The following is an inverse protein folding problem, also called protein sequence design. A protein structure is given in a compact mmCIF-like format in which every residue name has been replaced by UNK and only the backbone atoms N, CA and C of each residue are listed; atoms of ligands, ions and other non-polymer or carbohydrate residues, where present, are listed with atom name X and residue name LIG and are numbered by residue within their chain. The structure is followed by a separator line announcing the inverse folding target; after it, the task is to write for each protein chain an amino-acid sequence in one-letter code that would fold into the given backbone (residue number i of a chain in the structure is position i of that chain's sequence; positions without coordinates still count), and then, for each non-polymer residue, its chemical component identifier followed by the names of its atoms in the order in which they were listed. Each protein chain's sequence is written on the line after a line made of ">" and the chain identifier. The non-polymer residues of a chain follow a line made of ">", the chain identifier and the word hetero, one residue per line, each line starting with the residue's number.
data_IF_358868096890
#
_entry.id   IF_358868096890
#
_cell.length_a   1.000
_cell.length_b   1.000
_cell.length_c   1.000
_cell.angle_alpha   90.00
_cell.angle_beta   90.00
_cell.angle_gamma   90.00
#
_symmetry.space_group_name_H-M   'P 1'
#
loop_
_entity.id
_entity.type
_entity.pdbx_description
1 polymer ?
#
# COMPACT_ATOMS: atom_id res chain seq x y z
N UNK A 1 21.51 -64.91 -34.23
CA UNK A 1 20.86 -63.75 -34.60
C UNK A 1 20.03 -63.21 -33.52
N UNK A 2 21.23 -61.95 -33.08
CA UNK A 2 20.89 -61.31 -32.38
C UNK A 2 19.81 -59.77 -32.03
N UNK A 3 18.90 -59.87 -32.02
CA UNK A 3 17.49 -58.63 -32.22
C UNK A 3 18.50 -57.60 -31.57
N UNK A 4 18.90 -56.80 -32.25
CA UNK A 4 19.10 -55.22 -31.45
C UNK A 4 17.57 -54.06 -31.12
N UNK A 5 17.02 -54.37 -30.29
CA UNK A 5 16.03 -53.35 -29.53
C UNK A 5 16.44 -51.90 -29.52
N UNK A 6 16.28 -50.63 -30.42
CA UNK A 6 16.49 -49.50 -30.29
C UNK A 6 15.78 -49.04 -29.67
N UNK A 7 15.14 -48.79 -28.00
CA UNK A 7 15.02 -48.07 -26.91
C UNK A 7 15.00 -46.46 -27.59
N UNK A 8 13.72 -45.37 -28.48
CA UNK A 8 14.40 -44.20 -29.06
C UNK A 8 13.67 -43.91 -27.34
N UNK A 9 14.67 -43.65 -26.57
CA UNK A 9 14.28 -42.13 -25.73
C UNK A 9 13.78 -40.93 -25.85
N UNK A 10 12.35 -40.62 -26.06
CA UNK A 10 11.94 -39.33 -26.54
C UNK A 10 12.25 -38.34 -25.18
N UNK A 11 13.29 -38.03 -25.03
CA UNK A 11 13.59 -36.91 -23.95
C UNK A 11 12.61 -35.96 -24.44
N UNK A 12 11.32 -35.85 -23.88
CA UNK A 12 10.45 -34.37 -23.82
C UNK A 12 10.94 -33.58 -23.50
N UNK A 13 12.05 -32.66 -23.82
CA UNK A 13 12.22 -31.11 -23.08
C UNK A 13 10.97 -30.07 -22.89
N UNK A 14 10.24 -30.31 -22.10
CA UNK A 14 9.56 -29.31 -21.32
C UNK A 14 10.60 -28.01 -21.14
N UNK A 15 10.71 -27.26 -22.51
CA UNK A 15 10.77 -26.18 -22.23
C UNK A 15 9.99 -25.32 -21.62
N UNK A 16 10.08 -25.36 -20.04
CA UNK A 16 9.10 -24.39 -19.26
C UNK A 16 9.36 -22.92 -19.59
N UNK A 17 8.77 -22.40 -20.60
CA UNK A 17 8.86 -20.79 -20.74
C UNK A 17 8.26 -20.30 -19.44
N UNK A 18 9.25 -20.20 -18.44
CA UNK A 18 8.92 -19.31 -17.67
C UNK A 18 9.02 -17.58 -18.05
N UNK A 19 8.03 -17.38 -18.35
CA UNK A 19 7.42 -16.06 -18.95
C UNK A 19 7.87 -15.36 -17.29
N UNK A 20 8.74 -14.81 -17.65
CA UNK A 20 8.69 -13.64 -16.56
C UNK A 20 7.84 -12.66 -16.14
N UNK A 21 6.80 -13.06 -15.28
CA UNK A 21 5.71 -11.84 -14.94
C UNK A 21 6.35 -11.07 -15.09
N UNK A 22 5.83 -10.02 -15.39
CA UNK A 22 7.03 -8.35 -14.96
C UNK A 22 5.87 -7.93 -14.10
N UNK A 23 7.64 -7.92 -13.23
CA UNK A 23 6.83 -7.40 -11.98
C UNK A 23 6.16 -6.12 -11.41
N UNK A 24 5.02 -5.56 -10.78
CA UNK A 24 4.48 -4.86 -10.57
C UNK A 24 5.74 -3.41 -10.07
N UNK A 25 5.56 -2.36 -10.94
CA UNK A 25 7.18 -1.30 -10.00
C UNK A 25 6.60 -0.73 -8.78
N UNK A 26 5.19 -0.99 -8.05
CA UNK A 26 5.35 -0.43 -7.05
C UNK A 26 5.59 -1.29 -5.50
N UNK A 27 6.22 -2.42 -6.37
CA UNK A 27 6.07 -3.98 -5.23
C UNK A 27 7.62 -4.38 -5.47
N UNK A 28 8.67 -3.13 -5.90
CA UNK A 28 9.99 -3.63 -6.42
C UNK A 28 10.62 -2.19 -6.15
N UNK A 29 11.82 -2.31 -4.94
CA UNK A 29 12.65 -1.25 -4.37
C UNK A 29 13.48 -0.95 -5.83
N UNK A 30 13.20 0.25 -6.16
CA UNK A 30 13.71 0.98 -7.14
C UNK A 30 15.24 1.18 -7.05
N UNK A 31 16.28 0.69 -8.33
CA UNK A 31 17.27 0.80 -8.71
C UNK A 31 18.02 1.98 -9.26
N UNK A 32 17.20 2.37 -9.53
CA UNK A 32 17.37 3.77 -10.09
C UNK A 32 17.99 4.96 -9.32
N UNK A 33 18.86 5.89 -9.99
CA UNK A 33 19.72 7.35 -9.21
C UNK A 33 18.75 7.33 -8.06
N UNK A 34 19.07 7.52 -6.88
CA UNK A 34 18.17 8.69 -5.49
C UNK A 34 16.95 7.67 -5.31
N UNK A 35 16.76 6.94 -5.43
CA UNK A 35 15.56 5.77 -5.55
C UNK A 35 14.45 6.22 -6.32
N UNK A 36 14.44 6.52 -7.32
CA UNK A 36 14.12 7.13 -8.55
C UNK A 36 12.42 5.94 -8.44
N UNK A 37 11.12 6.76 -8.76
CA UNK A 37 10.15 5.73 -9.07
C UNK A 37 10.19 5.51 -10.91
N UNK A 38 10.37 4.25 -10.90
CA UNK A 38 10.29 3.84 -12.42
C UNK A 38 9.01 3.68 -13.18
N UNK A 39 8.98 5.49 -13.73
CA UNK A 39 7.95 5.61 -14.72
C UNK A 39 7.97 5.22 -15.49
N UNK A 40 8.76 4.79 -16.54
CA UNK A 40 9.31 4.14 -17.63
C UNK A 40 9.16 2.69 -17.98
N UNK A 41 8.47 2.03 -16.39
CA UNK A 41 8.08 0.57 -16.67
C UNK A 41 6.46 0.52 -16.16
N UNK A 42 6.39 1.18 -15.68
CA UNK A 42 4.67 1.44 -15.20
C UNK A 42 3.77 1.62 -16.37
N UNK A 43 2.40 0.69 -16.13
CA UNK A 43 1.35 0.44 -16.94
C UNK A 43 0.12 0.60 -16.32
N UNK A 44 -0.98 1.10 -17.35
CA UNK A 44 -2.25 1.38 -16.25
C UNK A 44 -3.00 -0.09 -15.22
N UNK A 45 -2.40 -1.13 -16.29
CA UNK A 45 -2.74 -2.61 -15.73
C UNK A 45 -2.21 -2.41 -14.27
N UNK A 46 -0.61 -2.03 -13.77
CA UNK A 46 -0.09 -1.93 -12.59
C UNK A 46 -1.13 -1.50 -11.11
N UNK A 47 -1.92 -0.27 -11.88
CA UNK A 47 -2.63 0.35 -10.58
C UNK A 47 -3.58 -0.43 -9.44
N UNK A 48 -4.87 -1.10 -10.59
CA UNK A 48 -5.68 -2.25 -9.83
C UNK A 48 -4.73 -3.16 -8.98
N UNK A 49 -3.70 -3.76 -9.06
CA UNK A 49 -3.43 -4.34 -8.45
C UNK A 49 -2.51 -3.99 -6.83
N UNK A 50 -1.60 -2.92 -7.45
CA UNK A 50 -1.02 -1.73 -6.37
C UNK A 50 -2.03 -1.21 -5.37
N UNK A 51 -3.28 -0.58 -5.23
CA UNK A 51 -4.03 -0.31 -4.64
C UNK A 51 -4.82 -1.31 -4.03
N UNK A 52 -4.87 -2.64 -4.19
CA UNK A 52 -5.79 -3.45 -3.79
C UNK A 52 -4.65 -4.30 -2.68
N UNK A 53 -3.62 -4.63 -3.11
CA UNK A 53 -2.35 -4.81 -1.53
C UNK A 53 -2.09 -3.76 -1.05
N UNK A 54 -1.73 -2.62 -1.22
CA UNK A 54 -2.00 -1.48 -0.78
C UNK A 54 -3.15 -1.23 0.73
N UNK A 55 -4.35 -1.38 0.01
CA UNK A 55 -5.10 -1.04 1.31
C UNK A 55 -5.33 -2.03 2.36
N UNK A 56 -5.10 -3.75 1.09
CA UNK A 56 -4.77 -4.77 2.69
C UNK A 56 -3.84 -4.77 3.54
N UNK A 57 -2.60 -3.84 3.10
CA UNK A 57 -1.47 -3.54 3.93
C UNK A 57 -1.70 -2.62 4.97
N UNK A 58 -2.66 -1.29 4.46
CA UNK A 58 -2.63 -0.22 5.13
C UNK A 58 -3.80 -0.92 6.54
N UNK A 59 -4.87 -1.82 5.90
CA UNK A 59 -6.05 -1.98 6.90
C UNK A 59 -5.47 -2.88 8.05
N UNK A 60 -4.23 -4.07 7.28
CA UNK A 60 -3.24 -4.88 8.39
C UNK A 60 -2.66 -4.05 9.24
N UNK A 61 -2.21 -2.81 9.12
CA UNK A 61 -1.24 -1.54 9.54
C UNK A 61 -2.59 -0.95 11.15
N UNK A 62 -3.35 -0.74 10.33
CA UNK A 62 -4.45 -0.21 11.38
C UNK A 62 -5.33 -1.17 12.29
N UNK A 63 -5.16 -1.99 11.73
CA UNK A 63 -5.36 -3.27 12.81
C UNK A 63 -4.89 -3.57 13.88
N UNK A 64 -3.38 -3.60 13.16
CA UNK A 64 -2.18 -3.51 14.49
C UNK A 64 -2.02 -2.60 15.51
N UNK A 65 -2.57 -1.01 15.31
CA UNK A 65 -2.69 0.03 15.96
C UNK A 65 -3.93 -0.11 16.83
N UNK A 66 -4.68 -0.55 16.37
CA UNK A 66 -6.32 -0.94 16.93
C UNK A 66 -5.95 -2.30 18.10
N UNK A 67 -5.58 -3.24 18.09
CA UNK A 67 -5.20 -4.45 18.63
C UNK A 67 -3.76 -4.41 19.54
N UNK A 68 -3.24 -3.33 19.69
CA UNK A 68 -2.04 -3.16 20.58
C UNK A 68 -2.57 -3.21 22.01
N UNK A 69 -1.96 -4.20 22.52
CA UNK A 69 -2.32 -4.43 24.09
C UNK A 69 -1.80 -3.23 24.74
N UNK A 70 -0.80 -2.58 24.84
CA UNK A 70 -0.56 -1.48 25.53
C UNK A 70 -1.44 -0.49 25.31
N UNK A 71 -1.04 0.66 26.34
CA UNK A 71 -2.04 1.60 26.64
C UNK A 71 -1.92 2.77 25.52
N UNK A 72 -2.66 3.56 24.60
CA UNK A 72 -2.23 4.67 23.80
C UNK A 72 -1.36 5.23 24.35
N UNK A 73 -0.55 5.26 23.27
CA UNK A 73 0.71 6.68 23.49
C UNK A 73 0.83 7.39 22.64
N UNK A 74 1.29 8.71 22.13
CA UNK A 74 1.92 9.39 21.22
C UNK A 74 2.62 8.27 20.20
N UNK A 75 3.44 7.70 20.46
CA UNK A 75 4.38 7.00 19.55
C UNK A 75 3.88 5.52 18.83
N UNK A 76 2.82 4.92 20.01
CA UNK A 76 2.11 3.75 19.70
C UNK A 76 0.76 4.08 19.14
N UNK A 77 0.33 5.27 18.75
CA UNK A 77 -0.64 5.20 18.26
C UNK A 77 -0.74 6.64 17.02
N UNK A 78 -0.31 7.50 17.64
CA UNK A 78 -0.02 8.98 16.42
C UNK A 78 0.85 8.73 15.72
N UNK A 79 1.82 8.31 16.12
CA UNK A 79 3.24 8.50 14.79
C UNK A 79 2.83 6.72 13.63
N UNK A 80 2.77 6.22 14.87
CA UNK A 80 2.09 4.57 14.59
C UNK A 80 1.16 5.50 12.99
N UNK A 81 0.01 5.91 13.39
CA UNK A 81 -0.82 6.20 12.26
C UNK A 81 -0.37 7.03 11.20
N UNK A 82 0.53 7.69 11.76
CA UNK A 82 1.28 8.56 10.43
C UNK A 82 2.26 8.27 9.72
N UNK A 83 2.34 6.80 9.95
CA UNK A 83 3.35 6.10 9.20
C UNK A 83 2.95 5.16 8.68
N UNK A 84 0.97 4.72 8.89
CA UNK A 84 0.33 3.67 8.43
C UNK A 84 0.30 4.17 6.32
N UNK A 85 0.51 3.25 5.45
CA UNK A 85 -0.52 3.12 4.22
C UNK A 85 0.45 3.87 3.66
N UNK A 86 1.50 3.87 4.22
CA UNK A 86 2.89 4.31 2.95
C UNK A 86 2.86 4.00 1.37
N UNK A 87 2.78 2.82 1.26
CA UNK A 87 2.74 2.36 -0.45
C UNK A 87 1.15 2.77 -0.68
N UNK A 88 0.02 2.59 -0.16
CA UNK A 88 -0.98 3.26 -0.79
C UNK A 88 -0.96 4.81 -0.83
N UNK A 89 -0.08 5.86 0.15
CA UNK A 89 0.03 6.99 -0.59
C UNK A 89 1.09 7.13 -1.44
N UNK A 90 1.77 6.28 -1.58
CA UNK A 90 2.66 5.64 -2.79
C UNK A 90 2.06 5.96 -4.01
N UNK A 91 1.01 5.03 -4.42
CA UNK A 91 0.19 4.27 -5.26
C UNK A 91 -0.41 5.33 -5.75
N UNK A 92 -1.42 6.11 -4.69
CA UNK A 92 -2.00 7.33 -4.61
C UNK A 92 -1.71 8.42 -5.88
N UNK A 93 -0.67 8.74 -4.87
CA UNK A 93 0.07 9.91 -5.26
C UNK A 93 1.02 9.47 -6.81
N UNK A 94 0.96 8.53 -7.04
CA UNK A 94 2.00 8.08 -8.46
C UNK A 94 0.37 8.48 -9.87
N UNK A 95 -0.66 7.57 -9.25
CA UNK A 95 -1.84 7.76 -9.64
C UNK A 95 -2.38 8.78 -10.59
N UNK A 96 -2.73 9.52 -9.33
CA UNK A 96 -3.18 11.21 -9.44
C UNK A 96 -2.90 12.14 -10.08
N UNK A 97 -0.76 12.08 -9.97
CA UNK A 97 -0.05 12.55 -10.56
C UNK A 97 0.09 12.28 -12.54
N UNK A 98 -0.06 11.28 -12.65
CA UNK A 98 -0.19 11.22 -13.86
C UNK A 98 -1.56 10.97 -14.40
N UNK A 99 -2.46 10.40 -13.83
CA UNK A 99 -3.74 10.94 -14.41
C UNK A 99 -3.89 12.86 -14.39
N UNK A 100 -3.27 13.67 -13.71
CA UNK A 100 -3.52 14.72 -13.80
C UNK A 100 -2.56 15.89 -15.39
N UNK A 101 -1.57 14.50 -15.78
CA UNK A 101 -0.59 14.66 -16.75
C UNK A 101 -0.90 14.52 -17.68
N UNK A 102 -1.23 13.08 -17.85
CA UNK A 102 -1.52 12.15 -19.39
C UNK A 102 -2.93 11.15 -19.07
N UNK A 103 -3.93 12.01 -18.75
CA UNK A 103 -5.06 11.07 -19.00
C UNK A 103 -5.25 10.60 -19.92
N UNK A 104 -5.78 9.38 -20.73
CA UNK A 104 -6.22 8.25 -21.49
C UNK A 104 -7.41 7.54 -20.85
N UNK A 105 -7.93 6.49 -22.04
CA UNK A 105 -9.42 6.07 -21.75
C UNK A 105 -9.01 5.05 -20.98
N UNK A 106 -8.04 4.31 -20.96
CA UNK A 106 -7.47 3.31 -19.98
C UNK A 106 -7.63 3.77 -18.68
N UNK A 107 -6.68 4.99 -18.56
CA UNK A 107 -6.45 5.14 -17.27
C UNK A 107 -7.32 5.88 -16.33
N UNK A 108 -8.82 6.48 -17.63
CA UNK A 108 -10.09 6.63 -16.77
C UNK A 108 -11.23 5.50 -15.95
N UNK A 109 -10.55 4.07 -17.08
CA UNK A 109 -11.58 3.11 -16.98
C UNK A 109 -11.28 2.87 -14.94
N UNK A 110 -9.39 2.88 -14.91
CA UNK A 110 -9.01 2.70 -13.74
C UNK A 110 -9.12 3.12 -12.53
N UNK A 111 -9.56 4.70 -12.85
CA UNK A 111 -10.29 5.89 -11.99
C UNK A 111 -11.62 4.88 -11.33
N UNK A 112 -12.38 4.83 -12.57
CA UNK A 112 -13.68 4.03 -11.95
C UNK A 112 -13.69 3.21 -11.30
N UNK A 113 -12.90 2.37 -11.49
CA UNK A 113 -12.56 1.12 -10.64
C UNK A 113 -12.04 1.43 -9.30
N UNK A 114 -10.96 2.21 -8.82
CA UNK A 114 -10.35 2.55 -7.70
C UNK A 114 -10.82 3.53 -6.90
N UNK A 115 -11.75 4.40 -7.66
CA UNK A 115 -12.10 5.55 -6.58
C UNK A 115 -13.34 4.93 -5.18
N UNK A 116 -14.42 4.29 -6.12
CA UNK A 116 -14.94 3.49 -4.66
C UNK A 116 -13.89 2.50 -3.91
N UNK A 117 -13.25 1.78 -4.29
CA UNK A 117 -12.40 1.04 -3.16
C UNK A 117 -11.87 2.45 -2.43
N UNK A 118 -10.86 2.96 -2.93
CA UNK A 118 -10.14 4.33 -2.11
C UNK A 118 -11.46 4.80 -1.34
N UNK A 119 -12.62 5.32 -1.17
CA UNK A 119 -13.36 5.94 -0.71
C UNK A 119 -13.78 5.22 0.21
N UNK A 120 -14.33 4.05 0.00
CA UNK A 120 -14.57 2.78 1.49
C UNK A 120 -13.28 2.27 2.17
N UNK A 121 -12.50 2.34 1.43
CA UNK A 121 -10.97 2.44 2.86
C UNK A 121 -10.73 3.26 3.44
N UNK A 122 -10.96 4.60 2.85
CA UNK A 122 -11.14 5.66 3.88
C UNK A 122 -12.05 5.92 4.77
N UNK A 123 -13.18 5.43 4.26
CA UNK A 123 -14.23 5.34 5.65
C UNK A 123 -13.99 4.37 6.34
N UNK A 124 -13.74 3.49 6.07
CA UNK A 124 -13.35 2.60 7.11
C UNK A 124 -12.48 2.91 8.23
N UNK A 125 -11.80 3.60 7.85
CA UNK A 125 -10.60 4.17 9.15
C UNK A 125 -11.29 5.41 9.68
N UNK A 126 -11.72 6.66 8.89
CA UNK A 126 -12.18 7.58 9.75
C UNK A 126 -13.04 6.96 10.14
N UNK A 127 -13.95 6.44 10.36
CA UNK A 127 -15.10 6.30 10.80
C UNK A 127 -14.95 5.34 12.18
N UNK A 128 -13.73 4.46 11.94
CA UNK A 128 -13.47 3.38 13.51
C UNK A 128 -13.39 3.77 14.79
N UNK A 129 -14.28 3.40 15.80
CA UNK A 129 -14.40 4.08 16.57
C UNK A 129 -13.31 3.71 17.50
N UNK A 130 -13.09 2.20 17.37
CA UNK A 130 -11.93 1.65 18.31
C UNK A 130 -10.17 2.60 17.64
N UNK A 131 -10.15 3.11 16.90
CA UNK A 131 -9.14 3.73 16.65
C UNK A 131 -9.18 5.09 17.27
N UNK A 132 -10.54 5.71 17.05
CA UNK A 132 -10.71 7.03 17.39
C UNK A 132 -10.46 7.03 19.11
N UNK A 133 -11.00 5.95 20.09
CA UNK A 133 -10.79 6.33 20.93
C UNK A 133 -9.29 6.24 21.47
N UNK A 134 -8.64 5.45 20.68
CA UNK A 134 -7.31 5.48 21.32
C UNK A 134 -6.78 6.50 20.81
N UNK A 135 -6.74 7.35 19.84
CA UNK A 135 -6.60 9.18 19.43
C UNK A 135 -6.85 9.92 20.52
N UNK A 136 -7.73 9.72 20.74
CA UNK A 136 -8.64 10.40 22.11
C UNK A 136 -8.15 10.16 23.09
N UNK A 137 -7.53 9.14 23.62
CA UNK A 137 -6.86 8.86 24.87
C UNK A 137 -5.76 9.47 24.97
N UNK A 138 -5.03 9.64 23.72
CA UNK A 138 -3.41 10.07 23.87
C UNK A 138 -3.81 11.81 23.49
N UNK A 139 -4.83 12.40 23.01
CA UNK A 139 -5.42 13.86 23.03
C UNK A 139 -5.62 14.68 24.46
N UNK A 140 -6.38 13.74 24.60
CA UNK A 140 -7.00 14.18 26.25
C UNK A 140 -5.16 14.35 27.38
N UNK A 141 -4.90 13.78 26.68
CA UNK A 141 -3.35 13.59 27.77
C UNK A 141 -2.36 14.80 27.57
N UNK A 142 -2.25 15.54 26.19
CA UNK A 142 -1.70 16.06 25.91
C UNK A 142 -0.94 17.20 26.38
N UNK A 143 -1.53 17.64 27.72
CA UNK A 143 -0.84 18.73 28.33
C UNK A 143 0.20 18.06 28.99
N UNK A 144 0.00 16.69 29.80
CA UNK A 144 1.35 15.85 30.14
C UNK A 144 2.59 16.16 29.02
N UNK A 145 2.36 15.39 27.79
CA UNK A 145 3.11 15.41 26.99
C UNK A 145 4.15 15.73 26.64
N UNK A 146 5.06 15.86 26.62
CA UNK A 146 6.39 17.05 26.28
C UNK A 146 6.40 17.10 24.80
N UNK A 147 5.58 17.18 24.15
CA UNK A 147 5.20 17.90 22.55
C UNK A 147 5.93 18.51 22.30
N UNK A 148 6.83 18.85 20.85
CA UNK A 148 7.18 19.69 20.06
C UNK A 148 6.24 20.09 19.14
N UNK A 149 5.92 21.75 18.94
CA UNK A 149 5.09 22.28 17.53
C UNK A 149 4.65 21.63 16.74
N UNK A 150 5.53 20.67 16.13
CA UNK A 150 5.44 19.30 15.09
C UNK A 150 4.23 18.21 16.01
N UNK A 151 4.66 18.18 16.79
CA UNK A 151 4.18 17.07 17.06
C UNK A 151 2.79 17.15 18.00
N UNK A 152 2.88 18.50 18.23
CA UNK A 152 1.19 18.87 18.75
C UNK A 152 0.55 19.27 17.69
N UNK A 153 0.31 19.80 16.67
CA UNK A 153 -0.01 19.99 15.47
C UNK A 153 -0.11 18.19 14.49
N UNK A 154 0.41 17.54 15.04
CA UNK A 154 -0.11 15.98 14.19
C UNK A 154 -0.86 15.37 15.25
N UNK A 155 -0.91 15.95 16.52
CA UNK A 155 -1.83 15.07 17.10
C UNK A 155 -3.26 16.12 17.24
N UNK A 156 -3.06 17.03 17.00
CA UNK A 156 -4.43 17.62 17.23
C UNK A 156 -4.98 17.32 15.87
N UNK A 157 -4.55 17.31 14.52
CA UNK A 157 -5.04 17.36 13.03
C UNK A 157 -5.24 15.51 12.75
N UNK A 158 -4.46 14.68 13.51
CA UNK A 158 -4.97 13.89 13.62
C UNK A 158 -6.12 13.45 14.24
N UNK A 159 -6.48 14.08 15.47
CA UNK A 159 -8.13 14.53 16.21
C UNK A 159 -9.33 14.89 15.64
N UNK A 160 -8.86 15.55 14.76
CA UNK A 160 -9.59 16.64 14.65
C UNK A 160 -10.40 15.93 13.20
N UNK A 161 -9.35 14.90 12.41
CA UNK A 161 -9.36 14.18 11.13
C UNK A 161 -10.74 13.14 11.03
N UNK A 162 -10.91 12.80 12.68
CA UNK A 162 -12.18 12.05 12.74
C UNK A 162 -13.60 12.68 13.66
#
# INVERSE_FOLDING_TARGET
>A
MKKVSILLTLILTLTMCCKKTEQNPFFVESTAPHGTFRFDQLKNEHFKPAFDKAMADHKAEIEAIINNPEAPTFENTIVALERSGSLFNHVASVFFALDGAESNEEMAQVMMEVMPLITNHSNEINLNEKLFERVKAVYETRKSLNLNTEESMLLENTFKGF
#
